data_IF_236256141995
#
_entry.id   IF_236256141995
#
_cell.length_a   1.000
_cell.length_b   1.000
_cell.length_c   1.000
_cell.angle_alpha   90.00
_cell.angle_beta   90.00
_cell.angle_gamma   90.00
#
_symmetry.space_group_name_H-M   'P 1'
#
loop_
_entity.id
_entity.type
_entity.pdbx_description
1 polymer ?
#
# COMPACT_ATOMS: atom_id res chain seq x y z
N UNK A 1 -2.53 7.58 11.64
CA UNK A 1 -1.93 7.60 10.25
C UNK A 1 -2.92 7.06 9.33
N UNK A 2 -2.83 7.50 8.21
CA UNK A 2 -3.88 7.64 7.15
C UNK A 2 -3.11 7.88 5.53
N UNK A 3 -3.90 6.90 4.78
CA UNK A 3 -3.67 7.37 3.08
C UNK A 3 -3.95 8.55 2.49
N UNK A 4 -4.11 9.42 2.16
CA UNK A 4 -4.36 10.60 1.48
C UNK A 4 -5.67 10.24 -0.03
N UNK A 5 -7.33 10.76 -0.01
CA UNK A 5 -8.04 10.74 -0.73
C UNK A 5 -8.21 8.31 -1.02
N UNK A 6 -7.91 7.84 0.15
CA UNK A 6 -8.52 6.58 0.28
C UNK A 6 -9.88 6.56 0.16
N UNK A 7 -10.73 6.02 0.24
CA UNK A 7 -12.60 5.96 0.01
C UNK A 7 -12.40 5.75 1.53
N UNK A 8 -13.42 6.39 2.05
CA UNK A 8 -14.22 5.75 3.36
C UNK A 8 -15.34 5.06 3.32
N UNK A 9 -15.27 3.94 4.58
CA UNK A 9 -15.96 2.41 4.21
C UNK A 9 -15.40 1.71 5.88
N UNK A 10 -15.94 0.33 5.43
CA UNK A 10 -15.92 -0.59 6.47
C UNK A 10 -15.75 -1.65 5.54
N UNK A 11 -14.25 -2.38 5.41
CA UNK A 11 -14.16 -3.98 4.60
C UNK A 11 -13.99 -4.86 5.18
N UNK A 12 -14.37 -6.21 5.29
CA UNK A 12 -14.38 -7.41 6.29
C UNK A 12 -14.38 -8.45 4.46
N UNK A 13 -13.35 -9.53 5.33
CA UNK A 13 -13.12 -9.77 4.53
C UNK A 13 -10.87 -10.68 4.82
N UNK A 14 -11.42 -12.38 4.37
CA UNK A 14 -10.12 -12.73 4.45
C UNK A 14 -8.87 -12.18 4.32
N UNK A 15 -7.34 -12.12 5.06
CA UNK A 15 -6.59 -11.56 5.11
C UNK A 15 -5.39 -12.74 4.15
N UNK A 16 -5.14 -11.36 3.04
CA UNK A 16 -3.57 -11.80 1.81
C UNK A 16 -2.62 -11.21 2.04
N UNK A 17 -1.82 -11.55 2.28
CA UNK A 17 -0.63 -11.04 2.00
C UNK A 17 0.27 -11.49 0.18
N UNK A 18 0.32 -9.98 -0.24
CA UNK A 18 0.66 -9.66 -1.36
C UNK A 18 1.82 -8.65 -2.09
N UNK A 19 3.15 -9.30 -0.72
CA UNK A 19 4.08 -9.09 -1.26
C UNK A 19 4.04 -7.45 -0.98
N UNK A 20 4.81 -6.66 -2.27
CA UNK A 20 4.56 -5.46 -2.94
C UNK A 20 4.16 -4.47 -2.87
N UNK A 21 2.70 -5.67 -3.77
CA UNK A 21 1.52 -5.30 -4.58
C UNK A 21 1.99 -5.37 -6.03
N UNK A 22 2.75 -5.62 -6.35
CA UNK A 22 3.21 -5.58 -7.83
C UNK A 22 2.40 -6.08 -8.32
N UNK A 23 2.09 -6.16 -9.99
CA UNK A 23 0.92 -6.80 -10.77
C UNK A 23 1.32 -8.04 -10.84
N UNK A 24 2.79 -8.69 -10.88
CA UNK A 24 3.58 -9.77 -10.72
C UNK A 24 2.99 -10.05 -9.09
N UNK A 25 2.99 -9.75 -8.25
CA UNK A 25 2.76 -10.18 -7.10
C UNK A 25 1.51 -10.89 -7.05
N UNK A 26 0.62 -10.22 -7.83
CA UNK A 26 -1.17 -10.47 -7.85
C UNK A 26 -1.21 -11.61 -8.51
N UNK A 27 -0.47 -11.66 -9.70
CA UNK A 27 -0.51 -12.78 -11.13
C UNK A 27 -0.06 -13.94 -10.70
N UNK A 28 1.07 -13.74 -9.67
CA UNK A 28 1.66 -15.22 -8.75
C UNK A 28 0.51 -15.46 -7.91
N UNK A 29 -0.31 -14.68 -7.07
CA UNK A 29 -1.44 -15.29 -6.21
C UNK A 29 -2.38 -15.79 -7.10
N UNK A 30 -2.77 -15.12 -8.32
CA UNK A 30 -4.02 -15.52 -9.27
C UNK A 30 -3.58 -16.58 -9.77
N UNK A 31 -2.54 -16.86 -10.73
CA UNK A 31 -1.93 -17.62 -11.99
C UNK A 31 -1.09 -19.31 -11.32
N UNK A 32 -0.54 -18.51 -10.08
CA UNK A 32 0.64 -19.67 -9.65
C UNK A 32 0.37 -20.41 -8.94
N UNK A 33 -1.13 -19.80 -8.06
CA UNK A 33 -1.49 -20.37 -6.55
C UNK A 33 -2.87 -20.38 -6.65
N UNK A 34 -3.47 -20.07 -7.81
CA UNK A 34 -4.82 -20.36 -8.51
C UNK A 34 -5.59 -19.46 -7.30
N UNK A 35 -5.08 -18.45 -6.33
CA UNK A 35 -6.37 -17.82 -5.34
C UNK A 35 -7.08 -16.79 -6.06
N UNK A 36 -8.56 -16.65 -5.83
CA UNK A 36 -9.35 -15.83 -5.92
C UNK A 36 -9.25 -14.64 -4.32
N UNK A 37 -8.91 -13.42 -5.22
CA UNK A 37 -8.74 -12.71 -4.31
C UNK A 37 -9.84 -11.65 -3.84
N UNK A 38 -11.00 -11.60 -4.54
CA UNK A 38 -12.03 -10.84 -4.71
C UNK A 38 -13.00 -11.37 -3.21
N UNK A 39 -13.14 -10.10 -2.85
CA UNK A 39 -13.25 -9.85 -1.17
C UNK A 39 -12.29 -10.21 -0.03
N UNK A 40 -11.25 -10.30 -0.67
CA UNK A 40 -10.23 -10.31 0.31
C UNK A 40 -9.40 -9.14 0.90
N UNK A 41 -9.03 -8.90 2.44
CA UNK A 41 -8.46 -7.74 2.38
C UNK A 41 -6.98 -7.77 2.29
N UNK A 42 -6.09 -6.91 1.29
CA UNK A 42 -5.15 -7.40 1.06
C UNK A 42 -4.16 -6.95 1.89
N UNK A 43 -2.85 -7.03 2.36
CA UNK A 43 -1.74 -6.39 3.34
C UNK A 43 -0.53 -6.50 2.47
N UNK A 44 -0.18 -5.30 2.11
CA UNK A 44 1.37 -5.14 1.43
C UNK A 44 2.64 -4.32 2.10
N UNK A 45 3.28 -4.57 1.91
CA UNK A 45 4.74 -3.64 2.43
C UNK A 45 4.42 -2.71 0.99
N UNK A 46 5.09 -1.59 2.06
CA UNK A 46 6.11 -0.25 0.94
C UNK A 46 6.71 -0.48 0.33
N UNK A 47 7.35 -0.06 -0.90
CA UNK A 47 8.68 0.09 -1.60
C UNK A 47 8.37 -0.36 -2.88
N UNK A 48 9.07 -0.36 -3.95
CA UNK A 48 8.92 -0.88 -5.36
C UNK A 48 8.34 -0.52 -6.33
N UNK A 49 6.64 0.10 -5.90
CA UNK A 49 6.08 0.92 -6.83
C UNK A 49 5.43 2.15 -6.16
N UNK A 50 4.44 2.53 -6.64
CA UNK A 50 3.58 3.87 -6.04
C UNK A 50 2.87 3.32 -5.29
N UNK A 51 2.00 3.85 -3.91
CA UNK A 51 1.56 3.15 -3.13
C UNK A 51 0.16 3.36 -3.65
N UNK A 52 -0.69 4.42 -4.74
CA UNK A 52 -1.55 4.58 -4.96
C UNK A 52 -1.51 3.28 -6.12
N UNK A 53 -0.70 2.93 -6.59
CA UNK A 53 -0.23 1.90 -7.67
C UNK A 53 -1.38 0.25 -7.55
N UNK A 54 -0.46 -0.02 -5.58
CA UNK A 54 -1.11 -0.96 -5.26
C UNK A 54 -2.28 -0.81 -4.80
N UNK A 55 -2.97 0.16 -4.41
CA UNK A 55 -4.50 0.30 -4.03
C UNK A 55 -5.21 0.31 -5.21
N UNK A 56 -4.43 0.74 -6.62
CA UNK A 56 -5.58 0.22 -7.95
C UNK A 56 -5.46 -0.80 -8.23
N UNK A 57 -4.42 -1.87 -8.07
CA UNK A 57 -3.85 -3.13 -8.05
C UNK A 57 -5.20 -3.86 -7.47
N UNK A 58 -5.00 -4.19 -5.94
CA UNK A 58 -5.87 -4.54 -4.53
C UNK A 58 -7.09 -4.14 -5.57
N UNK A 59 -7.96 -2.96 -5.93
CA UNK A 59 -8.97 -2.92 -6.63
C UNK A 59 -9.22 -3.41 -8.10
N UNK A 60 -8.24 -3.61 -9.00
CA UNK A 60 -8.56 -4.24 -9.56
C UNK A 60 -8.46 -5.71 -10.05
N UNK A 61 -7.96 -6.37 -8.84
CA UNK A 61 -8.00 -7.96 -8.71
C UNK A 61 -9.00 -8.39 -7.29
N UNK A 62 -9.80 -7.37 -7.31
CA UNK A 62 -11.17 -7.62 -6.14
C UNK A 62 -11.01 -7.66 -4.99
N UNK A 63 -10.02 -6.70 -4.53
CA UNK A 63 -10.06 -6.92 -2.97
C UNK A 63 -10.73 -5.83 -2.01
N UNK A 64 -11.63 -6.35 -0.97
CA UNK A 64 -12.06 -5.49 -0.74
C UNK A 64 -11.28 -4.26 0.24
N UNK A 65 -10.34 -4.52 0.45
CA UNK A 65 -9.48 -3.52 1.27
C UNK A 65 -7.75 -3.69 1.08
N UNK A 66 -7.29 -2.78 1.90
CA UNK A 66 -5.77 -2.69 1.23
C UNK A 66 -5.06 -2.31 2.86
N UNK A 67 -4.24 -2.90 3.26
CA UNK A 67 -3.26 -2.56 4.25
C UNK A 67 -1.72 -2.22 4.07
N UNK A 68 -1.52 -1.08 4.19
CA UNK A 68 -0.01 -0.89 3.78
C UNK A 68 1.21 -0.60 4.90
N UNK A 69 1.76 -1.70 5.12
CA UNK A 69 3.02 -1.24 5.93
C UNK A 69 4.15 -0.96 5.95
N UNK A 70 5.18 -0.82 6.94
CA UNK A 70 6.39 -0.42 6.32
C UNK A 70 7.11 -1.76 7.14
N UNK A 71 7.41 -2.64 6.40
CA UNK A 71 8.47 -3.68 6.64
C UNK A 71 10.19 -3.05 6.96
N UNK A 72 10.44 -3.86 8.33
CA UNK A 72 11.53 -3.67 9.43
C UNK A 72 13.26 -4.16 7.77
N UNK A 73 13.05 -4.99 6.79
CA UNK A 73 13.51 -5.38 5.90
C UNK A 73 14.18 -4.01 5.46
N UNK A 74 13.00 -3.03 5.05
CA UNK A 74 13.31 -2.31 3.97
C UNK A 74 13.63 -1.23 4.73
N UNK A 75 12.47 -0.66 5.99
CA UNK A 75 12.84 0.73 6.84
C UNK A 75 13.69 0.26 7.94
N UNK A 76 13.79 -0.56 8.35
CA UNK A 76 14.76 -0.61 10.05
C UNK A 76 15.53 -2.06 10.03
N UNK A 77 16.73 -2.35 8.78
CA UNK A 77 17.00 -3.28 8.39
C UNK A 77 17.86 -3.93 10.08
N UNK A 78 17.92 -5.26 10.40
CA UNK A 78 18.66 -5.74 11.67
C UNK A 78 20.37 -5.10 11.79
N UNK A 79 20.91 -4.95 10.42
CA UNK A 79 21.89 -5.10 10.44
C UNK A 79 22.45 -3.47 10.29
N UNK A 80 21.28 -2.19 9.82
CA UNK A 80 20.79 -0.88 9.70
C UNK A 80 21.57 -0.16 11.11
N UNK A 81 21.49 0.97 10.91
CA UNK A 81 21.62 2.22 12.16
C UNK A 81 20.58 1.68 13.20
N UNK A 82 20.28 2.35 14.37
CA UNK A 82 19.47 1.90 15.53
C UNK A 82 18.28 2.53 15.37
N UNK A 83 17.04 2.22 15.59
CA UNK A 83 15.94 2.98 15.47
C UNK A 83 15.71 4.11 16.32
N UNK A 84 14.95 5.17 15.81
CA UNK A 84 14.44 6.64 16.40
C UNK A 84 13.80 6.12 17.91
N UNK A 85 14.54 6.76 18.97
CA UNK A 85 15.43 8.25 18.82
C UNK A 85 17.41 8.12 19.03
N UNK A 86 17.45 7.07 19.16
CA UNK A 86 18.35 6.13 18.97
C UNK A 86 19.68 6.14 18.01
N UNK A 87 18.34 6.79 16.88
CA UNK A 87 19.50 6.51 15.50
C UNK A 87 18.02 7.15 14.17
N UNK A 88 18.20 6.80 12.98
CA UNK A 88 17.56 7.41 12.11
C UNK A 88 16.77 6.43 11.42
N UNK A 89 16.39 5.26 12.14
CA UNK A 89 16.10 3.93 11.55
C UNK A 89 14.23 4.25 12.17
N UNK A 90 13.66 3.37 11.21
CA UNK A 90 11.81 4.05 11.53
C UNK A 90 11.55 3.22 12.77
N UNK A 91 10.93 3.42 13.50
CA UNK A 91 11.06 3.41 14.90
C UNK A 91 9.49 2.24 15.06
N UNK A 92 9.38 1.40 15.47
CA UNK A 92 7.96 0.21 15.54
C UNK A 92 6.68 0.50 15.29
N UNK A 93 6.67 1.96 16.17
CA UNK A 93 5.32 2.27 15.40
C UNK A 93 4.71 3.34 14.77
N UNK A 94 6.34 3.77 14.20
CA UNK A 94 6.14 4.73 12.75
C UNK A 94 5.70 4.25 11.92
N UNK A 95 4.58 4.82 11.05
CA UNK A 95 3.88 4.76 9.93
C UNK A 95 4.17 5.99 8.73
N UNK A 96 4.30 5.58 8.24
CA UNK A 96 4.53 6.27 6.88
C UNK A 96 3.23 7.00 6.47
N UNK A 97 2.94 8.22 5.66
CA UNK A 97 2.18 8.53 5.10
C UNK A 97 2.20 8.78 3.72
N UNK A 98 0.80 9.17 3.12
CA UNK A 98 1.01 9.59 1.78
C UNK A 98 0.00 9.64 1.41
N UNK A 99 -0.28 10.08 -0.37
CA UNK A 99 -1.69 9.93 -1.48
C UNK A 99 -1.39 8.87 -1.78
N UNK A 100 -2.96 8.05 -2.42
CA UNK A 100 -2.82 6.71 -2.91
C UNK A 100 -3.91 7.07 -4.78
N UNK A 101 -4.24 8.77 -4.39
CA UNK A 101 -4.30 9.29 -5.95
C UNK A 101 -3.69 8.70 -6.73
N UNK A 102 -4.01 8.81 -8.13
CA UNK A 102 -3.43 8.44 -9.50
C UNK A 102 -2.93 9.36 -10.22
N UNK A 103 -4.22 10.71 -9.97
CA UNK A 103 -3.74 12.08 -11.12
C UNK A 103 -2.91 12.75 -10.37
N UNK A 104 -2.88 13.66 -11.32
CA UNK A 104 -1.59 15.01 -11.08
C UNK A 104 -2.00 16.42 -11.15
N UNK A 105 -1.87 17.19 -10.28
CA UNK A 105 -2.73 18.65 -9.61
C UNK A 105 -3.96 17.90 -8.94
N UNK A 106 -4.27 19.05 -8.38
CA UNK A 106 -6.35 19.38 -8.21
C UNK A 106 -6.93 18.48 -8.33
N UNK A 107 -7.44 17.19 -8.36
CA UNK A 107 -8.83 16.28 -8.49
C UNK A 107 -10.09 17.15 -9.19
N UNK A 108 -10.10 18.32 -8.61
CA UNK A 108 -11.22 19.26 -9.04
C UNK A 108 -11.34 19.78 -9.97
N UNK A 109 -9.86 20.30 -11.00
CA UNK A 109 -9.51 21.11 -11.68
C UNK A 109 -8.65 20.47 -12.75
N UNK A 110 -8.62 19.46 -13.41
CA UNK A 110 -7.38 18.86 -14.40
C UNK A 110 -7.56 19.33 -15.15
N UNK A 111 -5.78 20.12 -15.26
CA UNK A 111 -5.54 20.99 -16.24
C UNK A 111 -5.59 22.20 -16.50
N UNK A 112 -6.00 23.10 -15.43
CA UNK A 112 -6.79 24.55 -15.11
C UNK A 112 -6.34 24.88 -13.66
N UNK A 113 -5.75 26.24 -13.19
CA UNK A 113 -6.03 26.66 -12.13
C UNK A 113 -7.03 26.52 -10.87
N UNK A 114 -6.55 25.98 -10.04
CA UNK A 114 -7.78 25.94 -8.81
C UNK A 114 -7.76 27.43 -8.43
N UNK A 115 -8.74 28.24 -9.11
CA UNK A 115 -8.23 30.03 -8.55
C UNK A 115 -10.09 30.07 -8.38
#
# INVERSE_FOLDING_TARGET
PFNAYSAPGEAKGPLVYVNYGRISDFQYLVYNLSLNLTGHVCIARYGQIFRGDKAHLAQRFGCSGLIIYSDPADYAPKDGPPVYPKGPSLPPGGVQRGTVMLTVGDPLTPSIPAI
#
